data_IF_726728972530
#
_entry.id   IF_726728972530
#
_cell.length_a   1.000
_cell.length_b   1.000
_cell.length_c   1.000
_cell.angle_alpha   90.00
_cell.angle_beta   90.00
_cell.angle_gamma   90.00
#
_symmetry.space_group_name_H-M   'P 1'
#
loop_
_entity.id
_entity.type
_entity.pdbx_description
1 polymer ?
#
# COMPACT_ATOMS: atom_id res chain seq x y z
N UNK A 1 29.95 6.07 -11.11
CA UNK A 1 28.61 6.90 -10.38
C UNK A 1 27.66 7.66 -11.64
N UNK A 2 27.97 8.76 -12.68
CA UNK A 2 27.66 9.24 -13.42
C UNK A 2 26.79 8.13 -14.34
N UNK A 3 27.10 6.97 -14.57
CA UNK A 3 25.97 5.89 -15.22
C UNK A 3 24.77 6.05 -14.55
N UNK A 4 24.66 5.78 -13.36
CA UNK A 4 23.75 5.74 -12.44
C UNK A 4 22.57 6.57 -12.37
N UNK A 5 23.30 8.33 -12.43
CA UNK A 5 22.24 9.10 -12.35
C UNK A 5 21.87 9.49 -13.51
N UNK A 6 22.98 9.00 -14.86
CA UNK A 6 22.16 9.00 -16.22
C UNK A 6 21.35 8.39 -16.36
N UNK A 7 21.49 6.90 -15.80
CA UNK A 7 20.05 5.75 -15.90
C UNK A 7 18.97 6.09 -15.27
N UNK A 8 18.49 6.98 -14.23
CA UNK A 8 17.44 7.21 -13.39
C UNK A 8 17.17 8.67 -13.67
N UNK A 9 17.81 9.37 -14.26
CA UNK A 9 17.35 10.60 -14.82
C UNK A 9 15.94 10.77 -15.70
N UNK A 10 14.67 11.20 -15.41
CA UNK A 10 13.82 10.96 -15.69
C UNK A 10 13.21 9.96 -15.00
N UNK A 11 13.25 9.41 -14.40
CA UNK A 11 12.99 8.17 -13.10
C UNK A 11 12.29 8.96 -11.96
N UNK A 12 12.86 9.31 -11.58
CA UNK A 12 12.68 10.23 -10.02
C UNK A 12 11.61 11.19 -9.99
N UNK A 13 10.72 10.76 -9.18
CA UNK A 13 9.43 11.29 -8.96
C UNK A 13 8.93 12.59 -7.56
N UNK A 14 10.00 12.02 -6.39
CA UNK A 14 9.67 12.27 -4.68
C UNK A 14 10.55 13.08 -4.55
N UNK A 15 11.84 12.24 -4.41
CA UNK A 15 13.05 12.89 -4.15
C UNK A 15 14.13 13.98 -5.04
N UNK A 16 13.31 15.00 -5.40
CA UNK A 16 13.80 15.51 -7.58
C UNK A 16 15.06 16.45 -6.82
N UNK A 17 14.22 17.03 -5.26
CA UNK A 17 15.89 18.48 -5.39
C UNK A 17 16.94 17.89 -5.08
N UNK A 18 17.22 17.13 -4.10
CA UNK A 18 18.60 16.17 -4.20
C UNK A 18 19.29 15.12 -5.64
N UNK A 19 17.95 15.21 -6.08
CA UNK A 19 18.81 14.93 -7.20
C UNK A 19 18.85 15.44 -8.74
N UNK A 20 18.42 16.46 -8.37
CA UNK A 20 18.60 17.87 -9.23
C UNK A 20 20.11 18.23 -9.23
N UNK A 21 20.30 18.50 -7.96
CA UNK A 21 21.45 18.78 -7.10
C UNK A 21 23.13 17.87 -7.48
N UNK A 22 22.53 16.90 -7.41
CA UNK A 22 23.07 15.37 -8.13
C UNK A 22 23.71 15.86 -9.63
N UNK A 23 22.82 15.85 -10.55
CA UNK A 23 22.97 16.14 -11.63
C UNK A 23 23.84 17.43 -12.27
N UNK A 24 23.82 18.51 -11.22
CA UNK A 24 24.50 19.60 -11.49
C UNK A 24 25.71 19.49 -11.19
N UNK A 25 26.19 18.80 -10.23
CA UNK A 25 27.54 18.35 -9.23
C UNK A 25 28.24 17.64 -10.69
N UNK A 26 27.48 16.77 -11.30
CA UNK A 26 28.07 15.81 -12.37
C UNK A 26 27.53 16.40 -13.90
N UNK A 27 27.40 17.51 -14.20
CA UNK A 27 27.36 18.23 -15.57
C UNK A 27 26.67 17.60 -16.24
N UNK A 28 25.38 17.10 -15.90
CA UNK A 28 24.02 16.06 -16.38
C UNK A 28 22.77 16.96 -15.92
N UNK A 29 22.65 17.36 -17.76
CA UNK A 29 21.15 17.98 -17.87
C UNK A 29 20.11 16.97 -16.78
N UNK A 30 18.86 17.84 -16.07
CA UNK A 30 18.12 17.22 -15.29
C UNK A 30 17.17 16.81 -16.39
N UNK A 31 16.39 16.01 -16.48
CA UNK A 31 14.97 15.65 -17.10
C UNK A 31 13.93 15.10 -15.77
N UNK A 32 13.13 15.75 -16.22
CA UNK A 32 11.72 15.96 -15.29
C UNK A 32 10.91 14.57 -15.66
N UNK A 33 10.42 13.75 -15.00
CA UNK A 33 9.56 12.69 -14.91
C UNK A 33 8.31 12.89 -15.04
N UNK A 34 7.67 11.96 -15.93
CA UNK A 34 6.20 11.51 -16.37
C UNK A 34 5.52 11.15 -14.84
N UNK A 35 4.97 11.99 -13.87
CA UNK A 35 4.16 11.79 -12.69
C UNK A 35 2.60 11.19 -13.13
N UNK A 36 2.37 10.57 -14.34
CA UNK A 36 1.04 9.92 -14.57
C UNK A 36 1.70 8.29 -14.54
N UNK A 37 1.69 7.67 -13.62
CA UNK A 37 2.07 6.37 -13.38
C UNK A 37 0.95 5.32 -14.02
N UNK A 38 2.08 4.76 -15.22
CA UNK A 38 1.39 4.23 -16.24
C UNK A 38 0.77 2.18 -15.57
N UNK A 39 -0.17 2.05 -16.78
CA UNK A 39 -0.84 0.50 -16.06
C UNK A 39 0.25 -0.47 -15.88
N UNK A 40 0.20 -1.19 -15.06
CA UNK A 40 1.42 -1.74 -14.25
C UNK A 40 2.74 -1.85 -13.84
N UNK A 41 3.05 -0.15 -14.15
CA UNK A 41 4.49 0.03 -13.86
C UNK A 41 4.95 -0.21 -12.37
N UNK A 42 5.93 -0.68 -12.32
CA UNK A 42 6.63 -0.94 -11.07
C UNK A 42 7.16 -0.34 -10.12
N UNK A 43 7.20 0.95 -10.52
CA UNK A 43 7.69 2.30 -9.59
C UNK A 43 6.51 2.61 -8.15
N UNK A 44 5.08 1.80 -8.41
CA UNK A 44 3.54 1.82 -7.92
C UNK A 44 3.99 0.36 -6.50
N UNK A 45 4.73 -0.56 -7.19
CA UNK A 45 5.42 -1.04 -6.02
C UNK A 45 6.66 -1.17 -5.31
N UNK A 46 7.35 -0.27 -5.57
CA UNK A 46 8.26 0.35 -4.93
C UNK A 46 8.27 1.40 -3.89
N UNK A 47 6.70 1.73 -4.23
CA UNK A 47 6.36 2.98 -3.42
C UNK A 47 5.68 2.59 -2.23
N UNK A 48 4.60 1.51 -2.39
CA UNK A 48 4.52 0.83 -1.95
C UNK A 48 5.34 -0.02 -0.61
N UNK A 49 5.86 -0.98 -1.20
CA UNK A 49 7.38 -0.99 -0.18
C UNK A 49 7.82 -0.29 1.12
N UNK A 50 8.27 1.10 0.41
CA UNK A 50 9.08 2.09 1.30
C UNK A 50 8.13 2.60 1.84
N UNK A 51 6.72 3.41 1.41
CA UNK A 51 5.94 4.26 2.58
C UNK A 51 4.36 3.70 2.46
N UNK A 52 4.34 2.82 1.79
CA UNK A 52 3.41 1.78 2.03
C UNK A 52 2.67 0.77 2.78
N UNK A 53 1.48 0.53 3.19
CA UNK A 53 0.99 -0.20 4.01
C UNK A 53 -0.19 -1.19 3.47
N UNK A 54 -0.50 -2.62 3.68
CA UNK A 54 -1.43 -3.40 3.42
C UNK A 54 -1.88 -4.14 4.61
N UNK A 55 -3.03 -3.54 4.91
CA UNK A 55 -3.72 -3.52 6.45
C UNK A 55 -5.14 -4.32 6.18
N UNK A 56 -5.74 -4.88 7.07
CA UNK A 56 -7.16 -5.77 7.08
C UNK A 56 -7.73 -4.68 8.13
N UNK A 57 -9.21 -4.29 7.45
CA UNK A 57 -10.20 -3.77 8.19
C UNK A 57 -10.92 -4.20 8.53
N UNK A 58 -10.93 -4.50 10.17
CA UNK A 58 -12.00 -5.31 10.35
C UNK A 58 -13.31 -4.95 10.27
N UNK A 59 -13.59 -3.70 10.67
CA UNK A 59 -15.23 -3.40 10.70
C UNK A 59 -15.61 -3.93 9.01
N UNK A 60 -15.08 -3.06 7.86
CA UNK A 60 -15.02 -3.56 6.75
C UNK A 60 -15.34 -4.60 5.76
N UNK A 61 -14.32 -5.41 7.23
CA UNK A 61 -14.02 -6.99 6.41
C UNK A 61 -13.66 -6.69 4.65
N UNK A 62 -12.37 -6.33 4.49
CA UNK A 62 -11.61 -6.12 3.70
C UNK A 62 -10.11 -5.74 3.82
N UNK A 63 -9.31 -6.14 3.00
CA UNK A 63 -8.04 -5.48 2.57
C UNK A 63 -7.59 -4.61 1.85
N UNK A 64 -6.90 -3.73 2.43
CA UNK A 64 -7.07 -2.47 1.86
C UNK A 64 -5.18 -1.52 1.46
N UNK A 65 -4.93 -1.30 0.57
CA UNK A 65 -3.59 -0.81 0.21
C UNK A 65 -3.40 1.02 0.27
N UNK A 66 -2.65 1.39 1.32
CA UNK A 66 -2.27 2.89 1.26
C UNK A 66 -1.07 3.30 0.95
N UNK A 67 -0.81 4.27 0.22
CA UNK A 67 0.17 5.26 0.41
C UNK A 67 0.28 6.31 0.88
N UNK A 68 1.18 6.36 1.51
CA UNK A 68 0.87 7.89 2.53
C UNK A 68 2.25 8.65 2.37
N UNK A 69 1.97 9.56 1.64
CA UNK A 69 3.33 10.70 1.49
C UNK A 69 3.58 11.90 2.12
N UNK A 70 4.55 12.64 2.40
CA UNK A 70 4.31 14.00 2.86
C UNK A 70 3.92 14.60 1.66
N UNK A 71 2.74 15.70 1.97
CA UNK A 71 2.36 16.48 0.90
C UNK A 71 3.49 17.66 0.47
N UNK A 72 3.90 17.91 -0.98
CA UNK A 72 5.03 19.00 -1.41
C UNK A 72 4.06 19.15 -2.57
N UNK A 73 5.35 19.52 -3.35
CA UNK A 73 5.12 19.94 -5.09
C UNK A 73 5.30 18.49 -5.71
N UNK A 74 5.74 17.82 -5.59
CA UNK A 74 6.07 16.52 -5.94
C UNK A 74 5.17 15.09 -5.96
N UNK A 75 4.89 15.14 -4.91
CA UNK A 75 3.92 14.24 -4.49
C UNK A 75 2.63 14.82 -4.61
N UNK A 76 1.87 15.89 -4.52
CA UNK A 76 0.79 16.24 -5.60
C UNK A 76 0.59 16.40 -6.93
N UNK A 77 1.71 16.38 -7.35
CA UNK A 77 1.60 15.51 -9.21
C UNK A 77 1.19 14.54 -9.36
N UNK A 78 1.71 13.46 -8.26
CA UNK A 78 1.77 11.97 -8.71
C UNK A 78 0.11 11.55 -8.43
N UNK A 79 0.35 10.96 -10.16
CA UNK A 79 -0.96 10.44 -10.32
C UNK A 79 -0.83 9.14 -10.59
N UNK A 80 -1.98 8.28 -10.01
CA UNK A 80 -2.32 6.93 -9.58
C UNK A 80 -3.17 6.11 -10.21
N UNK A 81 -4.20 7.24 -11.20
CA UNK A 81 -5.43 6.46 -11.46
C UNK A 81 -4.99 5.31 -12.13
N UNK A 82 -4.56 5.26 -12.79
CA UNK A 82 -4.65 4.19 -14.85
C UNK A 82 -3.13 2.68 -13.75
N UNK A 83 -2.56 3.33 -12.81
CA UNK A 83 -1.38 1.90 -12.50
C UNK A 83 -2.07 0.36 -12.30
N UNK A 84 -3.15 0.92 -11.28
CA UNK A 84 -3.90 -0.81 -11.59
C UNK A 84 -5.45 -0.62 -12.31
N UNK A 85 -5.43 -1.32 -12.97
CA UNK A 85 -6.30 -1.48 -14.35
C UNK A 85 -7.56 -1.90 -13.31
N UNK A 86 -8.51 -0.81 -13.91
CA UNK A 86 -10.31 -0.79 -13.21
C UNK A 86 -10.13 -0.53 -11.96
N UNK A 87 -9.40 0.16 -11.32
CA UNK A 87 -9.31 0.15 -10.05
C UNK A 87 -8.63 1.91 -9.66
N UNK A 88 -9.41 2.68 -9.40
CA UNK A 88 -8.96 3.95 -9.37
C UNK A 88 -8.50 4.40 -7.58
N UNK A 89 -7.76 5.25 -6.79
CA UNK A 89 -7.47 4.68 -5.86
C UNK A 89 -8.30 6.52 -5.09
N UNK A 90 -8.45 6.49 -3.98
CA UNK A 90 -9.32 7.71 -3.48
C UNK A 90 -8.16 8.57 -3.12
N UNK A 91 -7.79 9.71 -3.01
CA UNK A 91 -7.28 10.56 -2.56
C UNK A 91 -7.65 11.91 -1.85
N UNK A 92 -6.79 11.89 -0.43
CA UNK A 92 -6.97 12.17 0.17
C UNK A 92 -5.86 13.43 1.21
N UNK A 93 -5.21 14.88 1.35
CA UNK A 93 -4.77 15.53 1.53
C UNK A 93 -5.54 15.97 3.18
N UNK A 94 -4.38 15.74 3.74
CA UNK A 94 -4.60 15.55 5.43
C UNK A 94 -3.72 16.77 6.11
N UNK A 95 -3.95 17.38 6.76
CA UNK A 95 -2.90 18.58 7.83
C UNK A 95 -3.22 18.33 9.14
N UNK A 96 -1.53 18.12 9.53
CA UNK A 96 -1.51 17.86 10.78
C UNK A 96 -1.23 19.39 11.47
N UNK A 97 -1.55 19.21 12.67
CA UNK A 97 -1.01 20.56 13.87
C UNK A 97 -0.48 20.05 14.86
N UNK A 98 1.16 20.03 14.47
CA UNK A 98 1.90 19.87 15.55
C UNK A 98 1.42 20.50 16.81
N UNK A 99 1.77 20.41 18.01
CA UNK A 99 1.60 21.15 19.18
C UNK A 99 2.64 22.24 18.93
N UNK A 100 3.75 22.32 18.34
CA UNK A 100 4.75 23.62 18.07
C UNK A 100 4.43 24.06 16.77
N UNK A 101 3.53 24.80 16.51
CA UNK A 101 3.05 25.33 15.09
C UNK A 101 3.14 24.85 14.37
N UNK A 102 3.81 23.82 14.12
CA UNK A 102 4.57 23.27 12.60
C UNK A 102 2.94 22.36 12.02
N UNK A 103 2.73 23.07 11.24
CA UNK A 103 1.29 21.99 10.03
C UNK A 103 2.38 21.14 9.24
N UNK A 104 1.89 19.93 9.26
CA UNK A 104 2.00 19.15 8.53
C UNK A 104 1.37 18.56 7.70
N UNK A 105 1.85 18.60 6.41
CA UNK A 105 0.25 17.73 5.71
C UNK A 105 1.16 16.83 4.63
N UNK A 106 0.02 16.01 4.53
CA UNK A 106 0.32 14.45 3.76
C UNK A 106 -0.89 14.00 2.79
N UNK A 107 -0.76 13.50 1.56
CA UNK A 107 -1.02 13.04 0.87
C UNK A 107 -1.32 11.24 0.82
N UNK A 108 -2.88 11.27 0.38
CA UNK A 108 -3.32 9.53 0.80
C UNK A 108 -3.71 9.06 -0.05
N UNK A 109 -3.24 8.02 -0.81
CA UNK A 109 -3.90 7.28 -1.66
C UNK A 109 -3.95 5.93 -1.30
N UNK A 110 -5.54 5.57 -1.33
CA UNK A 110 -6.49 4.34 -0.64
C UNK A 110 -7.13 3.67 -1.85
N UNK A 111 -6.58 2.20 -1.91
CA UNK A 111 -7.66 0.97 -2.69
C UNK A 111 -8.26 0.50 -1.36
N UNK A 112 -9.32 0.50 -1.12
CA UNK A 112 -10.15 0.37 -0.16
C UNK A 112 -11.50 -0.41 -0.12
N UNK A 113 -11.72 -0.85 -1.15
CA UNK A 113 -12.99 -1.35 -1.73
C UNK A 113 -12.55 -2.89 -1.86
N UNK A 114 -13.74 -3.12 -1.49
CA UNK A 114 -14.11 -5.29 -1.65
C UNK A 114 -13.79 -5.57 -3.07
N UNK A 115 -14.60 -5.27 -4.61
CA UNK A 115 -14.07 -5.28 -5.35
C UNK A 115 -13.27 -5.00 -5.83
N UNK A 116 -12.42 -3.90 -5.65
CA UNK A 116 -11.27 -3.50 -6.18
C UNK A 116 -9.91 -4.39 -5.58
N UNK A 117 -9.78 -5.54 -4.49
CA UNK A 117 -9.11 -6.63 -3.98
C UNK A 117 -8.39 -7.01 -4.95
N UNK A 118 -9.02 -7.75 -5.74
CA UNK A 118 -8.87 -8.76 -6.72
C UNK A 118 -7.96 -8.06 -8.13
N UNK A 119 -8.20 -6.84 -7.90
CA UNK A 119 -7.24 -6.02 -9.52
C UNK A 119 -6.19 -5.99 -8.38
N UNK A 120 -6.13 -5.34 -7.08
CA UNK A 120 -4.45 -5.52 -6.40
C UNK A 120 -4.16 -6.98 -6.16
N UNK A 121 -4.56 -7.98 -6.18
CA UNK A 121 -4.17 -9.07 -6.31
C UNK A 121 -3.19 -9.16 -7.79
N UNK A 122 -4.07 -9.00 -8.77
CA UNK A 122 -3.22 -9.25 -9.98
C UNK A 122 -1.85 -8.21 -10.21
N UNK A 123 -1.80 -7.25 -9.81
CA UNK A 123 -1.51 -5.92 -9.64
C UNK A 123 -0.06 -6.49 -9.33
N UNK A 124 -0.01 -7.09 -7.69
CA UNK A 124 0.72 -7.21 -7.03
C UNK A 124 1.40 -8.91 -7.24
N UNK A 125 1.07 -9.43 -7.95
CA UNK A 125 1.37 -10.91 -8.40
C UNK A 125 2.33 -10.31 -9.32
N UNK A 126 1.95 -9.70 -10.29
CA UNK A 126 2.54 -9.25 -11.48
C UNK A 126 4.32 -8.36 -11.04
N UNK A 127 3.99 -7.52 -10.00
CA UNK A 127 4.73 -6.17 -9.38
C UNK A 127 5.03 -6.83 -8.59
N UNK A 128 5.52 -7.75 -7.90
CA UNK A 128 5.76 -8.21 -6.85
C UNK A 128 6.53 -7.21 -5.62
N UNK A 129 5.94 -7.18 -4.54
CA UNK A 129 6.72 -6.67 -3.24
C UNK A 129 7.76 -7.56 -2.82
N UNK A 130 9.13 -6.42 -2.32
CA UNK A 130 10.15 -7.38 -1.66
C UNK A 130 9.97 -7.69 -0.18
N UNK A 131 8.82 -6.51 0.45
CA UNK A 131 8.89 -6.86 1.59
C UNK A 131 7.64 -8.09 1.73
N UNK A 132 8.19 -9.58 2.12
CA UNK A 132 7.70 -10.66 2.47
C UNK A 132 6.54 -10.10 2.81
N UNK A 133 6.51 -9.70 4.02
CA UNK A 133 4.97 -9.37 5.32
C UNK A 133 3.94 -8.55 4.12
N UNK A 134 4.44 -7.59 3.46
CA UNK A 134 3.02 -7.12 2.24
C UNK A 134 2.88 -7.64 1.27
N UNK A 135 3.81 -8.69 0.69
CA UNK A 135 3.72 -9.65 -0.23
C UNK A 135 2.65 -10.55 0.44
N UNK A 136 2.91 -11.14 1.45
CA UNK A 136 2.16 -12.71 2.00
C UNK A 136 0.29 -11.85 1.94
N UNK A 137 0.30 -10.33 2.43
CA UNK A 137 -1.10 -9.90 2.88
C UNK A 137 -1.65 -9.52 1.56
N UNK A 138 -0.66 -9.96 0.33
CA UNK A 138 -1.56 -9.27 -0.78
C UNK A 138 -2.19 -10.91 -1.09
N UNK A 139 -0.92 -11.24 -1.31
CA UNK A 139 -0.87 -13.20 -2.10
C UNK A 139 -2.20 -13.65 -1.13
N UNK A 140 -2.64 -13.08 0.11
CA UNK A 140 -3.98 -13.68 0.92
C UNK A 140 -5.00 -12.97 0.43
N UNK A 141 -5.29 -12.35 -0.37
CA UNK A 141 -6.66 -11.48 -1.07
C UNK A 141 -7.58 -12.67 -1.32
N UNK A 142 -7.07 -13.21 -2.73
CA UNK A 142 -8.04 -14.47 -3.50
C UNK A 142 -8.65 -15.65 -2.75
N UNK A 143 -7.92 -16.01 -1.62
CA UNK A 143 -8.27 -17.37 -0.92
C UNK A 143 -9.46 -15.99 0.62
N UNK A 144 -8.50 -14.84 0.88
CA UNK A 144 -10.01 -13.86 1.73
C UNK A 144 -11.27 -13.68 1.08
N UNK A 145 -11.27 -13.66 -0.36
CA UNK A 145 -12.42 -13.08 -1.15
C UNK A 145 -13.58 -14.71 -1.38
N UNK A 146 -12.81 -15.77 -0.98
CA UNK A 146 -13.80 -16.78 -1.03
C UNK A 146 -14.38 -16.85 0.32
N UNK A 147 -13.50 -16.70 1.43
CA UNK A 147 -14.04 -17.28 2.90
C UNK A 147 -14.46 -15.95 3.30
N UNK A 148 -14.72 -14.64 3.28
CA UNK A 148 -14.99 -13.47 3.58
C UNK A 148 -16.59 -13.46 3.88
N UNK A 149 -17.48 -14.15 3.21
CA UNK A 149 -18.73 -14.13 3.50
C UNK A 149 -19.16 -14.92 5.03
N UNK A 150 -18.41 -16.01 5.50
CA UNK A 150 -18.20 -16.70 6.82
C UNK A 150 -17.99 -15.64 8.01
N UNK A 151 -17.92 -14.55 7.77
CA UNK A 151 -17.93 -13.43 9.13
C UNK A 151 -19.06 -13.30 9.38
N UNK A 152 -20.48 -13.63 8.40
CA UNK A 152 -21.79 -13.92 9.05
C UNK A 152 -22.08 -15.07 9.72
N UNK A 153 -21.40 -15.91 9.68
CA UNK A 153 -21.95 -17.23 10.21
C UNK A 153 -22.04 -17.30 11.58
N UNK A 154 -22.67 -18.02 11.97
CA UNK A 154 -23.28 -17.94 13.79
C UNK A 154 -21.39 -18.45 14.35
N UNK A 155 -21.24 -18.07 15.55
CA UNK A 155 -20.15 -18.01 15.99
C UNK A 155 -19.48 -19.31 16.43
N UNK A 156 -20.13 -20.46 16.36
CA UNK A 156 -19.81 -21.74 16.89
C UNK A 156 -19.84 -22.44 15.70
N UNK A 157 -20.36 -22.08 14.32
CA UNK A 157 -20.19 -22.25 13.03
C UNK A 157 -18.14 -22.95 12.52
N UNK A 158 -18.20 -24.06 12.21
CA UNK A 158 -16.93 -24.23 11.49
C UNK A 158 -16.62 -23.43 10.05
N UNK A 159 -17.39 -22.71 9.33
CA UNK A 159 -17.43 -21.51 8.50
C UNK A 159 -16.86 -20.18 9.36
N UNK A 160 -17.42 -19.92 10.76
CA UNK A 160 -16.64 -18.37 11.17
C UNK A 160 -15.50 -19.18 11.96
N UNK A 161 -15.10 -20.58 12.09
CA UNK A 161 -14.32 -20.97 12.49
C UNK A 161 -12.82 -20.42 11.38
N UNK A 162 -13.32 -21.38 10.20
CA UNK A 162 -12.34 -21.04 9.29
C UNK A 162 -12.06 -19.59 8.90
N UNK A 163 -12.88 -18.33 8.97
CA UNK A 163 -12.79 -17.18 8.84
C UNK A 163 -12.11 -16.43 9.71
N UNK A 164 -12.06 -17.19 10.94
CA UNK A 164 -11.36 -16.53 12.37
C UNK A 164 -9.74 -17.17 11.91
N UNK A 165 -8.91 -17.78 11.77
CA UNK A 165 -8.31 -18.64 11.67
C UNK A 165 -7.71 -18.13 10.77
N UNK A 166 -7.67 -17.89 9.06
CA UNK A 166 -7.73 -17.06 8.69
C UNK A 166 -7.25 -15.64 8.76
N UNK A 167 -7.88 -14.75 9.45
CA UNK A 167 -7.58 -13.66 9.85
C UNK A 167 -6.43 -13.95 11.06
N UNK A 168 -6.64 -14.89 11.95
CA UNK A 168 -5.73 -15.23 12.93
C UNK A 168 -4.19 -14.76 11.91
N UNK A 169 -4.04 -16.19 11.34
CA UNK A 169 -2.91 -16.70 10.32
C UNK A 169 -2.58 -14.87 9.99
N UNK A 170 -3.64 -13.90 9.50
CA UNK A 170 -2.77 -13.04 8.46
C UNK A 170 -2.68 -12.26 9.42
N UNK A 171 -2.84 -11.71 10.49
CA UNK A 171 -2.68 -11.20 11.34
C UNK A 171 -1.07 -10.87 12.14
N UNK A 172 -0.93 -12.34 12.33
CA UNK A 172 0.18 -12.84 13.17
C UNK A 172 1.57 -13.20 12.47
N UNK A 173 1.40 -13.77 10.93
CA UNK A 173 2.22 -13.73 9.92
C UNK A 173 3.39 -12.82 9.97
N UNK A 174 4.74 -12.41 10.21
CA UNK A 174 5.28 -12.00 10.25
C UNK A 174 5.21 -10.63 11.42
N UNK A 175 3.91 -10.10 12.14
CA UNK A 175 3.83 -9.31 13.19
C UNK A 175 4.07 -9.54 14.24
N UNK A 176 5.38 -9.35 15.00
CA UNK A 176 4.99 -9.23 16.62
C UNK A 176 3.53 -8.80 17.71
N UNK A 177 3.56 -8.02 16.98
CA UNK A 177 1.84 -7.40 17.50
C UNK A 177 0.78 -7.94 16.76
N UNK A 178 0.73 -8.71 16.38
CA UNK A 178 -0.39 -9.67 15.61
C UNK A 178 -1.53 -9.94 16.43
N UNK A 179 -1.25 -10.30 17.74
CA UNK A 179 -2.26 -10.84 19.01
C UNK A 179 -2.71 -9.61 19.75
N UNK A 180 -2.21 -8.83 19.92
CA UNK A 180 -2.55 -7.47 20.42
C UNK A 180 -3.56 -7.09 19.24
N UNK A 181 -3.78 -7.38 18.11
CA UNK A 181 -4.20 -6.29 17.41
C UNK A 181 -6.24 -6.42 17.95
N UNK A 182 -6.41 -5.42 18.21
CA UNK A 182 -7.87 -5.47 18.88
C UNK A 182 -9.02 -6.20 19.05
N UNK A 183 -9.17 -6.57 16.96
CA UNK A 183 -9.83 -7.73 16.61
C UNK A 183 -9.77 -8.98 17.41
N UNK A 184 -8.90 -9.64 17.73
CA UNK A 184 -8.37 -11.25 17.80
C UNK A 184 -9.25 -11.30 19.21
N UNK A 185 -9.43 -10.66 19.90
CA UNK A 185 -10.18 -11.09 20.78
C UNK A 185 -11.32 -11.28 20.45
N UNK A 186 -11.97 -11.04 19.33
CA UNK A 186 -13.57 -11.44 19.11
C UNK A 186 -13.34 -12.48 18.02
N UNK A 187 -12.32 -13.59 17.60
CA UNK A 187 -12.35 -14.56 16.83
C UNK A 187 -12.43 -15.51 17.83
N UNK A 188 -12.62 -17.07 17.07
CA UNK A 188 -13.31 -18.04 17.74
C UNK A 188 -11.63 -18.17 17.71
N UNK A 189 -11.17 -19.11 18.71
CA UNK A 189 -10.32 -20.26 18.85
C UNK A 189 -10.57 -21.46 18.83
N UNK A 190 -9.74 -22.04 18.14
CA UNK A 190 -9.60 -23.74 17.85
C UNK A 190 -9.16 -23.93 20.01
N UNK A 191 -10.36 -24.59 20.23
CA UNK A 191 -9.76 -25.16 21.54
C UNK A 191 -9.05 -26.54 21.73
#
# INVERSE_FOLDING_TARGET
MGDIIHNINGLIRLKVDLFKESCEILGIKYKEADYNIKMNDPYFSGLIDSDGTIIFNYPGNRIECHLELKYNEYSSKLNLDDVIKNYKPSKLIKNRRLNNNKNTSSIRFSFQTVKGMIYLYHYFMKNRLYSDFKFYRVSKIKQFLEIRIFNKDPYESEEYLVYSEFLLNFITYLNPKGLTTPFVSKLRMKR
#
